data_IF_108763127015
#
_entry.id   IF_108763127015
#
_cell.length_a   1.000
_cell.length_b   1.000
_cell.length_c   1.000
_cell.angle_alpha   90.00
_cell.angle_beta   90.00
_cell.angle_gamma   90.00
#
_symmetry.space_group_name_H-M   'P 1'
#
loop_
_entity.id
_entity.type
_entity.pdbx_description
1 polymer ?
#
# COMPACT_ATOMS: atom_id res chain seq x y z
N UNK A 1 24.20 -27.55 8.20
CA UNK A 1 23.14 -28.36 8.38
C UNK A 1 22.19 -27.10 7.27
N UNK A 2 21.64 -26.54 5.99
CA UNK A 2 21.02 -26.26 5.60
C UNK A 2 19.44 -26.53 5.65
N UNK A 3 18.68 -25.15 6.52
CA UNK A 3 17.44 -25.34 6.99
C UNK A 3 16.44 -25.30 5.73
N UNK A 4 15.72 -26.39 5.33
CA UNK A 4 15.06 -26.24 4.25
C UNK A 4 13.97 -25.47 4.30
N UNK A 5 13.52 -24.50 3.03
CA UNK A 5 13.04 -22.59 2.96
C UNK A 5 11.78 -23.49 3.43
N UNK A 6 11.08 -24.95 3.58
CA UNK A 6 9.79 -25.72 3.58
C UNK A 6 9.72 -25.80 5.39
N UNK A 7 10.96 -26.09 6.25
CA UNK A 7 10.61 -25.32 7.87
C UNK A 7 9.78 -24.65 8.28
N UNK A 8 9.77 -23.19 7.68
CA UNK A 8 8.86 -22.60 8.39
C UNK A 8 7.32 -22.65 8.19
N UNK A 9 6.20 -22.97 8.94
CA UNK A 9 5.36 -23.40 9.34
C UNK A 9 4.33 -22.27 8.47
N UNK A 10 4.54 -21.47 8.07
CA UNK A 10 3.81 -20.43 7.55
C UNK A 10 4.12 -20.48 5.70
N UNK A 11 5.05 -21.54 5.38
CA UNK A 11 5.25 -21.11 3.79
C UNK A 11 4.92 -23.16 3.61
N UNK A 12 4.35 -23.46 4.25
CA UNK A 12 4.02 -25.16 4.06
C UNK A 12 2.44 -24.83 3.07
N UNK A 13 2.19 -25.86 2.14
CA UNK A 13 1.11 -25.46 1.87
C UNK A 13 -0.44 -24.98 2.42
N UNK A 14 -0.29 -25.95 3.42
CA UNK A 14 -1.64 -25.83 4.54
C UNK A 14 -1.68 -24.53 5.29
N UNK A 15 -0.23 -23.78 5.30
CA UNK A 15 -0.17 -22.96 6.59
C UNK A 15 -0.75 -21.63 5.35
N UNK A 16 -0.12 -21.80 4.03
CA UNK A 16 -0.73 -20.59 2.95
C UNK A 16 -2.19 -20.60 2.63
N UNK A 17 -2.57 -22.20 2.45
CA UNK A 17 -4.22 -22.52 2.26
C UNK A 17 -5.13 -21.66 3.66
N UNK A 18 -4.85 -21.98 4.75
CA UNK A 18 -5.59 -21.35 6.35
C UNK A 18 -4.68 -19.53 6.66
N UNK A 19 -3.88 -19.26 6.05
CA UNK A 19 -3.49 -17.88 5.73
C UNK A 19 -4.41 -17.31 4.80
N UNK A 20 -4.71 -17.28 3.63
CA UNK A 20 -4.89 -16.90 2.41
C UNK A 20 -6.87 -16.98 2.79
N UNK A 21 -7.04 -18.19 3.69
CA UNK A 21 -8.73 -18.20 3.84
C UNK A 21 -9.14 -16.93 4.88
N UNK A 22 -8.47 -16.99 5.93
CA UNK A 22 -8.19 -16.05 7.28
C UNK A 22 -8.15 -14.75 6.71
N UNK A 23 -6.93 -14.37 5.59
CA UNK A 23 -7.03 -12.82 4.92
C UNK A 23 -8.30 -12.45 4.43
N UNK A 24 -8.85 -13.56 3.49
CA UNK A 24 -10.24 -13.69 2.90
C UNK A 24 -11.33 -13.22 3.62
N UNK A 25 -11.47 -14.22 4.95
CA UNK A 25 -12.43 -14.11 5.66
C UNK A 25 -12.18 -12.40 6.47
N UNK A 26 -10.77 -11.93 6.87
CA UNK A 26 -11.25 -10.54 7.22
C UNK A 26 -11.43 -9.20 6.22
N UNK A 27 -10.42 -9.49 5.11
CA UNK A 27 -10.93 -8.72 4.00
C UNK A 27 -12.54 -8.51 3.52
N UNK A 28 -12.99 -9.69 3.66
CA UNK A 28 -14.69 -9.95 3.44
C UNK A 28 -15.48 -8.98 4.15
N UNK A 29 -14.93 -9.12 5.87
CA UNK A 29 -15.71 -8.80 6.81
C UNK A 29 -15.71 -7.11 6.61
N UNK A 30 -14.55 -6.93 6.71
CA UNK A 30 -14.18 -5.01 6.74
C UNK A 30 -14.61 -4.58 5.14
N UNK A 31 -14.65 -5.57 4.08
CA UNK A 31 -15.38 -4.53 2.92
C UNK A 31 -16.62 -4.73 2.94
N UNK A 32 -17.58 -6.16 3.80
CA UNK A 32 -18.77 -5.78 3.68
C UNK A 32 -19.36 -4.76 4.71
N UNK A 33 -18.42 -4.23 5.60
CA UNK A 33 -18.69 -3.39 6.53
C UNK A 33 -18.59 -1.63 5.57
N UNK A 34 -18.11 -1.84 4.88
CA UNK A 34 -17.57 -0.73 3.63
C UNK A 34 -18.49 -0.15 3.01
N UNK A 35 -18.82 -1.30 2.07
CA UNK A 35 -20.11 -1.38 1.05
C UNK A 35 -21.30 -1.34 1.99
N UNK A 36 -21.66 -1.80 3.02
CA UNK A 36 -23.05 -1.40 3.82
C UNK A 36 -23.08 -0.32 4.66
N UNK A 37 -21.93 0.76 4.37
CA UNK A 37 -21.88 1.89 5.02
C UNK A 37 -22.18 3.04 3.76
N UNK A 38 -22.15 2.82 2.34
CA UNK A 38 -22.28 3.00 1.51
C UNK A 38 -21.06 4.31 1.52
N UNK A 39 -20.09 3.80 1.80
CA UNK A 39 -19.28 4.92 2.22
C UNK A 39 -17.68 5.27 1.16
N UNK A 40 -17.16 3.90 0.29
CA UNK A 40 -16.45 3.58 -0.64
C UNK A 40 -17.19 3.40 -1.90
N UNK A 41 -17.39 5.04 -2.93
CA UNK A 41 -17.56 4.52 -4.86
C UNK A 41 -16.89 3.76 -5.07
N UNK A 42 -17.44 2.97 -5.75
CA UNK A 42 -16.38 1.82 -6.85
C UNK A 42 -16.26 2.57 -7.81
N UNK A 43 -16.51 3.99 -8.30
CA UNK A 43 -15.80 4.83 -9.22
C UNK A 43 -14.34 5.55 -9.30
N UNK A 44 -13.32 5.45 -9.91
CA UNK A 44 -11.81 5.93 -9.87
C UNK A 44 -12.27 7.69 -8.99
N UNK A 45 -11.57 8.27 -8.47
CA UNK A 45 -11.79 9.76 -8.39
C UNK A 45 -11.80 10.91 -9.83
N UNK A 46 -11.89 12.49 -10.01
CA UNK A 46 -12.07 12.75 -11.27
C UNK A 46 -10.62 12.68 -11.91
N UNK A 47 -10.77 12.54 -12.99
CA UNK A 47 -8.67 12.82 -13.42
C UNK A 47 -7.85 11.22 -13.30
N UNK A 48 -8.52 10.00 -11.94
CA UNK A 48 -8.11 9.06 -12.17
C UNK A 48 -7.99 8.10 -12.74
N UNK A 49 -7.78 6.78 -13.06
CA UNK A 49 -8.15 5.27 -13.51
C UNK A 49 -8.72 4.83 -12.92
N UNK A 50 -7.92 4.23 -11.88
CA UNK A 50 -8.40 3.32 -10.94
C UNK A 50 -7.99 3.75 -9.09
N UNK A 51 -7.68 4.67 -8.61
CA UNK A 51 -7.58 5.64 -7.09
C UNK A 51 -8.93 6.25 -6.99
N UNK A 52 -9.51 5.90 -5.85
CA UNK A 52 -10.97 6.36 -5.39
C UNK A 52 -10.55 7.81 -4.43
N UNK A 53 -11.65 8.89 -4.62
CA UNK A 53 -11.45 9.58 -3.36
C UNK A 53 -10.94 9.41 -2.09
N UNK A 54 -11.82 8.15 -1.72
CA UNK A 54 -11.65 7.49 0.06
C UNK A 54 -9.77 7.61 0.08
N UNK A 55 -9.14 6.99 -1.29
CA UNK A 55 -7.88 6.01 -1.15
C UNK A 55 -6.70 7.72 -1.40
N UNK A 56 -7.08 8.48 -1.46
CA UNK A 56 -6.16 9.69 -1.87
C UNK A 56 -5.42 10.22 -0.35
N UNK A 57 -6.43 10.44 0.27
CA UNK A 57 -6.45 11.38 1.87
C UNK A 57 -4.46 10.26 2.24
N UNK A 58 -5.12 8.84 2.08
CA UNK A 58 -4.09 8.06 3.00
C UNK A 58 -2.92 7.81 2.14
N UNK A 59 -2.89 7.88 0.90
CA UNK A 59 -1.81 7.88 -0.39
C UNK A 59 -1.20 9.15 -0.10
N UNK A 60 -1.69 10.42 -0.46
CA UNK A 60 -0.99 12.02 -0.16
C UNK A 60 0.35 11.72 1.22
N UNK A 61 -0.51 11.46 2.34
CA UNK A 61 0.30 11.04 3.65
C UNK A 61 1.07 9.97 3.83
N UNK A 62 1.19 8.85 2.90
CA UNK A 62 1.81 7.71 2.94
C UNK A 62 3.10 7.79 2.07
N UNK A 63 3.08 8.58 0.88
CA UNK A 63 3.76 8.12 -0.06
C UNK A 63 5.18 9.26 0.15
N UNK A 64 5.00 10.93 0.13
CA UNK A 64 5.96 11.86 0.87
C UNK A 64 6.90 10.84 2.17
N UNK A 65 6.31 9.65 3.09
CA UNK A 65 6.90 9.83 4.13
C UNK A 65 8.11 8.22 3.36
N UNK A 66 7.52 7.57 2.55
CA UNK A 66 8.23 6.14 1.92
C UNK A 66 9.33 6.69 1.04
N UNK A 67 9.62 8.25 0.35
CA UNK A 67 10.22 8.62 -0.65
C UNK A 67 11.66 9.37 0.48
N UNK A 68 11.31 9.29 1.79
CA UNK A 68 12.05 10.17 2.32
C UNK A 68 13.56 9.51 2.68
N UNK A 69 14.49 10.31 1.94
CA UNK A 69 16.07 10.30 1.61
C UNK A 69 16.54 9.48 0.15
N UNK A 70 15.01 9.26 -0.57
CA UNK A 70 14.78 8.82 -1.59
C UNK A 70 15.08 10.46 -2.65
N UNK A 71 14.27 11.74 -2.26
CA UNK A 71 15.02 12.73 -2.88
C UNK A 71 15.29 13.97 -2.23
N UNK A 72 15.58 15.01 -2.69
CA UNK A 72 15.89 16.41 -2.04
C UNK A 72 14.26 16.46 -1.05
N UNK A 73 14.73 17.16 0.13
CA UNK A 73 13.54 18.00 0.74
C UNK A 73 12.58 18.80 -0.08
N UNK A 74 12.89 19.48 -0.88
CA UNK A 74 12.40 20.60 -1.44
C UNK A 74 11.68 19.88 -3.00
N UNK A 75 11.92 18.81 -3.29
CA UNK A 75 11.26 17.69 -4.27
C UNK A 75 10.31 16.96 -3.81
N UNK A 76 10.07 16.72 -2.17
CA UNK A 76 10.11 15.71 -2.01
C UNK A 76 8.16 15.42 -2.37
N UNK A 77 7.43 16.38 -1.92
CA UNK A 77 6.06 16.59 -2.75
C UNK A 77 5.70 16.28 -3.88
N UNK A 78 6.76 17.02 -4.80
CA UNK A 78 6.31 16.89 -6.80
C UNK A 78 6.32 15.21 -6.84
N UNK A 79 7.62 14.88 -6.53
CA UNK A 79 8.04 13.15 -6.34
C UNK A 79 6.96 12.42 -5.83
N UNK A 80 6.04 12.71 -4.45
CA UNK A 80 4.99 12.24 -4.24
C UNK A 80 4.37 12.37 -5.32
N UNK A 81 3.61 13.26 -5.60
CA UNK A 81 2.45 13.56 -6.87
C UNK A 81 2.41 12.56 -7.93
N UNK A 82 3.49 12.97 -8.29
CA UNK A 82 3.96 11.82 -9.49
C UNK A 82 3.89 10.45 -8.79
N UNK A 83 4.27 9.96 -8.14
CA UNK A 83 4.57 8.99 -7.53
C UNK A 83 2.86 8.29 -7.62
N UNK A 84 2.17 8.85 -7.22
CA UNK A 84 0.61 8.98 -7.06
C UNK A 84 -0.33 8.40 -8.58
N UNK A 85 0.56 9.27 -9.76
CA UNK A 85 -0.03 9.17 -10.70
C UNK A 85 0.09 8.37 -11.35
N UNK A 86 1.59 7.65 -11.29
CA UNK A 86 2.35 6.28 -11.41
C UNK A 86 1.74 5.04 -10.76
N UNK A 87 1.33 5.40 -9.63
CA UNK A 87 0.39 4.53 -9.11
C UNK A 87 -0.72 4.22 -9.24
N UNK A 88 -1.83 5.36 -9.61
CA UNK A 88 -2.98 5.04 -10.50
C UNK A 88 -2.97 4.08 -11.74
N UNK A 89 -1.76 4.89 -12.69
CA UNK A 89 -1.56 4.27 -13.97
C UNK A 89 -1.56 2.45 -14.10
N UNK A 90 -0.69 2.30 -12.68
CA UNK A 90 -0.13 1.05 -12.78
C UNK A 90 -1.68 0.05 -12.04
N UNK A 91 -2.33 0.64 -11.05
CA UNK A 91 -3.30 0.27 -10.41
C UNK A 91 -4.16 0.05 -11.78
N UNK A 92 -4.54 0.77 -12.82
CA UNK A 92 -5.50 0.29 -14.04
C UNK A 92 -4.91 -0.58 -15.05
N UNK A 93 -3.93 -1.19 -14.95
CA UNK A 93 -3.45 -2.28 -15.52
C UNK A 93 -3.91 -3.78 -14.48
N UNK A 94 -4.17 -3.61 -13.41
CA UNK A 94 -4.16 -4.50 -12.39
C UNK A 94 -5.42 -5.76 -13.19
N UNK A 95 -5.20 -7.11 -13.03
CA UNK A 95 -7.21 -7.56 -13.30
C UNK A 95 -7.53 -7.54 -12.44
N UNK A 96 -9.45 -7.33 -12.74
CA UNK A 96 -10.08 -7.15 -11.57
C UNK A 96 -10.41 -7.20 -10.48
N UNK A 97 -9.83 -8.77 -9.88
CA UNK A 97 -9.57 -9.53 -9.02
C UNK A 97 -8.76 -8.77 -8.20
N UNK A 98 -7.53 -8.51 -8.66
CA UNK A 98 -6.35 -7.76 -7.70
C UNK A 98 -6.35 -5.90 -7.11
N UNK A 99 -7.01 -5.24 -8.20
CA UNK A 99 -7.73 -4.42 -8.06
C UNK A 99 -8.65 -3.99 -7.18
N UNK A 100 -9.31 -5.18 -7.05
CA UNK A 100 -10.39 -5.37 -5.77
C UNK A 100 -9.76 -5.58 -4.34
N UNK A 101 -8.97 -6.16 -4.65
CA UNK A 101 -7.82 -6.96 -2.94
C UNK A 101 -6.88 -5.54 -2.65
N UNK A 102 -6.65 -4.97 -3.62
CA UNK A 102 -5.82 -3.76 -3.48
C UNK A 102 -6.93 -2.62 -2.62
N UNK A 103 -8.10 -2.61 -3.52
CA UNK A 103 -9.28 -1.14 -2.76
C UNK A 103 -9.18 -2.12 -1.70
N UNK A 104 -9.58 -3.05 -1.64
CA UNK A 104 -10.08 -3.58 0.11
C UNK A 104 -8.79 -3.30 1.00
N UNK A 105 -7.40 -3.54 0.88
CA UNK A 105 -6.61 -2.88 1.97
C UNK A 105 -6.74 -1.33 1.84
N UNK A 106 -6.92 -0.66 1.24
CA UNK A 106 -6.54 0.70 1.25
C UNK A 106 -8.33 1.38 1.94
N UNK A 107 -9.61 0.30 1.90
CA UNK A 107 -10.56 -0.02 2.94
C UNK A 107 -10.47 0.03 4.11
N UNK A 108 -9.68 -1.01 4.39
CA UNK A 108 -9.33 -1.29 5.88
C UNK A 108 -8.49 -0.15 5.91
N UNK A 109 -7.23 0.21 5.41
CA UNK A 109 -6.44 1.98 5.98
C UNK A 109 -7.49 3.17 6.42
N UNK A 110 -8.65 3.17 5.44
CA UNK A 110 -9.02 4.50 5.68
C UNK A 110 -10.38 4.49 6.50
N UNK A 111 -11.14 3.48 6.84
CA UNK A 111 -12.26 3.65 7.58
C UNK A 111 -11.87 3.68 9.20
N UNK A 112 -12.41 4.64 9.52
CA UNK A 112 -12.04 4.66 11.10
C UNK A 112 -11.55 3.61 12.53
N UNK A 113 -13.04 2.59 12.20
CA UNK A 113 -12.83 1.43 12.93
C UNK A 113 -11.75 0.42 12.84
N UNK A 114 -11.08 0.32 11.59
CA UNK A 114 -10.16 -0.38 11.37
C UNK A 114 -8.68 0.25 11.38
N UNK A 115 -8.91 1.98 10.95
CA UNK A 115 -7.66 2.66 10.89
C UNK A 115 -6.98 2.42 12.07
N UNK A 116 -7.40 3.19 13.21
CA UNK A 116 -7.00 3.58 14.39
C UNK A 116 -5.92 1.94 14.80
N UNK A 117 -6.97 1.09 15.62
CA UNK A 117 -6.37 -0.36 15.74
C UNK A 117 -5.45 -0.73 14.81
N UNK A 118 -5.41 -0.86 13.75
CA UNK A 118 -4.10 -1.42 12.83
C UNK A 118 -3.16 -0.88 12.20
N UNK A 119 -3.33 0.56 12.24
CA UNK A 119 -2.11 1.77 12.36
C UNK A 119 -1.83 2.04 13.04
N UNK A 120 -2.60 2.17 14.38
CA UNK A 120 -1.82 3.36 15.39
C UNK A 120 -2.36 4.66 15.22
N UNK A 121 -2.77 4.86 14.04
CA UNK A 121 -3.26 6.39 13.38
C UNK A 121 -4.64 6.56 13.79
N UNK A 122 -5.19 7.43 14.55
CA UNK A 122 -6.51 7.59 14.85
C UNK A 122 -6.97 8.80 14.63
N UNK A 123 -6.13 9.66 14.24
CA UNK A 123 -6.26 11.20 13.49
C UNK A 123 -6.80 11.00 12.00
N UNK A 124 -7.19 11.67 11.61
CA UNK A 124 -7.45 11.74 10.16
C UNK A 124 -6.08 11.92 9.22
N UNK A 125 -6.29 11.15 7.98
CA UNK A 125 -4.59 10.90 7.37
C UNK A 125 -4.18 12.31 6.67
N UNK A 126 -5.07 13.27 6.65
CA UNK A 126 -4.91 14.44 6.26
C UNK A 126 -4.03 15.22 7.29
N UNK A 127 -4.08 14.98 8.81
CA UNK A 127 -3.58 15.50 10.01
C UNK A 127 -2.38 14.85 10.74
N UNK A 128 -2.18 13.50 10.09
CA UNK A 128 -0.99 12.54 10.59
C UNK A 128 0.16 12.60 9.81
N UNK A 129 0.63 12.66 11.76
CA UNK A 129 2.32 13.24 11.01
C UNK A 129 3.21 12.03 10.69
N UNK A 130 4.14 12.83 10.50
CA UNK A 130 5.28 11.65 9.14
C UNK A 130 5.79 10.37 10.60
N UNK A 131 6.29 11.10 11.93
CA UNK A 131 6.64 9.92 12.39
C UNK A 131 5.32 9.02 13.58
N UNK A 132 4.02 9.05 13.22
CA UNK A 132 2.61 8.32 13.17
C UNK A 132 2.90 7.11 12.08
N UNK A 133 3.10 8.06 10.52
CA UNK A 133 2.96 7.07 9.59
C UNK A 133 4.47 6.13 9.53
N UNK A 134 5.96 6.54 9.83
CA UNK A 134 7.08 5.61 9.98
C UNK A 134 6.79 4.70 11.23
N UNK A 135 6.12 5.13 12.32
CA UNK A 135 5.78 4.10 13.46
C UNK A 135 4.48 3.08 12.52
N UNK A 136 3.54 3.34 12.00
CA UNK A 136 2.47 2.41 11.66
C UNK A 136 3.51 1.79 10.70
N UNK A 137 4.23 1.98 9.56
CA UNK A 137 5.14 1.40 8.60
C UNK A 137 5.58 -0.01 9.58
N UNK A 138 6.62 0.66 10.33
CA UNK A 138 7.64 -0.08 11.15
C UNK A 138 6.93 -1.12 12.29
N UNK A 139 5.67 -0.80 13.21
CA UNK A 139 4.71 -1.89 13.46
C UNK A 139 4.40 -3.16 12.38
N UNK A 140 3.79 -2.81 11.15
CA UNK A 140 3.33 -3.79 10.13
C UNK A 140 4.48 -4.80 9.68
N UNK A 141 5.75 -4.22 9.53
CA UNK A 141 6.60 -4.94 9.23
C UNK A 141 7.32 -5.94 10.15
N UNK A 142 7.63 -5.61 11.41
CA UNK A 142 7.71 -6.06 12.65
C UNK A 142 6.50 -7.09 13.21
N UNK A 143 5.90 -6.59 12.62
CA UNK A 143 4.16 -7.44 13.35
C UNK A 143 4.50 -9.18 13.26
N UNK A 144 3.94 -9.91 14.90
CA UNK A 144 3.49 -11.36 14.55
C UNK A 144 2.51 -11.92 14.03
N UNK A 145 1.46 -10.79 13.20
CA UNK A 145 0.70 -11.09 12.14
C UNK A 145 1.24 -11.09 10.64
N UNK A 146 1.18 -12.07 10.28
CA UNK A 146 1.63 -12.12 8.59
C UNK A 146 0.37 -11.33 7.67
N UNK A 147 -0.67 -10.98 8.15
CA UNK A 147 -1.45 -10.40 7.56
C UNK A 147 -0.82 -8.19 7.47
N UNK A 148 -0.75 -8.52 8.37
CA UNK A 148 0.09 -6.82 8.60
C UNK A 148 1.75 -6.97 7.32
N UNK A 149 2.50 -7.87 8.08
CA UNK A 149 3.65 -7.94 7.47
C UNK A 149 3.63 -7.62 5.84
N UNK A 150 1.95 -8.57 4.98
CA UNK A 150 2.24 -8.67 3.98
C UNK A 150 0.79 -7.36 3.56
N UNK A 151 0.28 -6.44 3.88
CA UNK A 151 0.03 -5.64 4.30
C UNK A 151 0.95 -4.61 3.96
N UNK A 152 2.15 -4.30 4.60
CA UNK A 152 3.69 -3.65 4.15
C UNK A 152 4.30 -3.87 3.19
N UNK A 153 4.82 -5.14 3.23
CA UNK A 153 5.33 -5.53 2.09
C UNK A 153 4.52 -4.98 0.60
N UNK A 154 3.14 -5.34 0.68
CA UNK A 154 2.34 -4.93 -0.39
C UNK A 154 2.22 -3.42 -1.23
N UNK A 155 1.70 -2.57 -0.02
CA UNK A 155 2.30 -0.90 0.12
C UNK A 155 3.63 -0.23 -0.05
N UNK A 156 4.61 -1.31 0.01
CA UNK A 156 6.30 -1.06 -0.17
C UNK A 156 6.58 -1.26 -1.70
N UNK A 157 6.11 -2.57 -2.22
CA UNK A 157 6.12 -2.60 -3.31
C UNK A 157 5.62 -1.71 -4.27
N UNK A 158 3.74 -1.49 -4.29
CA UNK A 158 3.45 -0.65 -4.85
C UNK A 158 3.69 0.76 -5.66
N UNK A 159 4.38 1.21 -4.25
CA UNK A 159 4.84 2.65 -3.84
C UNK A 159 6.24 2.90 -4.68
N UNK A 160 6.78 2.01 -4.25
CA UNK A 160 8.76 1.71 -4.89
C UNK A 160 8.22 1.89 -6.22
N UNK A 161 7.41 0.47 -6.47
CA UNK A 161 7.28 -0.01 -8.19
C UNK A 161 7.27 1.57 -8.79
N UNK A 162 5.84 2.05 -8.42
CA UNK A 162 5.42 3.50 -9.06
C UNK A 162 6.50 4.61 -8.85
N UNK A 163 6.82 4.78 -7.92
CA UNK A 163 8.44 5.58 -7.93
C UNK A 163 9.38 5.39 -9.02
N UNK A 164 10.45 4.43 -8.69
CA UNK A 164 11.23 3.85 -10.02
C UNK A 164 10.87 3.40 -11.15
N UNK A 165 9.40 3.19 -11.56
CA UNK A 165 9.72 3.54 -12.64
C UNK A 165 9.63 4.90 -13.47
N UNK A 166 9.68 5.81 -12.34
CA UNK A 166 9.88 7.06 -13.48
C UNK A 166 11.24 7.53 -14.04
N UNK A 167 11.56 7.99 -14.67
CA UNK A 167 12.90 8.74 -15.08
C UNK A 167 13.71 9.37 -13.77
N UNK A 168 12.81 10.31 -12.88
CA UNK A 168 13.22 11.29 -12.17
C UNK A 168 14.19 10.26 -11.42
N UNK A 169 13.18 8.95 -10.74
CA UNK A 169 14.32 7.98 -9.85
C UNK A 169 15.43 7.64 -10.14
N UNK A 170 15.76 7.13 -11.63
CA UNK A 170 17.02 6.54 -12.05
C UNK A 170 18.17 7.20 -11.71
N UNK A 171 18.27 8.57 -11.77
CA UNK A 171 19.60 9.31 -11.50
C UNK A 171 19.86 9.14 -10.29
N UNK A 172 19.31 8.82 -9.43
CA UNK A 172 19.42 9.04 -7.90
C UNK A 172 20.00 7.15 -7.40
N UNK A 173 19.46 6.51 -8.24
CA UNK A 173 20.00 4.94 -8.22
C UNK A 173 20.86 4.93 -8.85
N UNK A 174 20.94 5.35 -9.69
CA UNK A 174 22.60 5.12 -10.29
C UNK A 174 22.61 4.39 -12.10
N UNK A 175 20.85 4.34 -12.49
CA UNK A 175 20.34 3.71 -13.53
C UNK A 175 20.61 4.67 -14.73
N UNK A 176 21.13 4.34 -15.67
CA UNK A 176 20.99 5.07 -17.22
C UNK A 176 20.29 4.97 -17.76
N UNK A 177 18.70 4.43 -17.53
CA UNK A 177 17.49 4.09 -17.97
C UNK A 177 17.54 2.90 -18.99
N UNK A 178 16.79 3.14 -19.74
CA UNK A 178 16.64 1.86 -20.57
C UNK A 178 17.21 2.14 -21.96
N UNK A 179 17.30 0.90 -22.56
CA UNK A 179 18.18 1.07 -23.71
C UNK A 179 17.40 1.80 -24.60
N UNK A 180 18.10 2.65 -25.23
CA UNK A 180 17.54 3.54 -26.88
C UNK A 180 17.54 2.44 -27.91
N UNK A 181 16.11 1.72 -28.20
CA UNK A 181 16.52 1.14 -29.50
C UNK A 181 16.54 2.26 -31.22
#
# INVERSE_FOLDING_TARGET
MNPSLTDTPVLSRRGLLKFSLGASVFLSTVGLGASLSGCSPSQPAKGLAALRDSDLPFLRALIPVMLEGAVAAEQRNAAADATLESLDTALAHLSPPMLKLTRQLFDVLTLGITRGPLTGVWGSWETASGDEIRQFLDRWENSSLDLLRQGHSSLLQMVMMAWYSRAEAWTHCGYPGPPTV
#
